data_IF_919523994295
#
_entry.id   IF_919523994295
#
_cell.length_a   1.000
_cell.length_b   1.000
_cell.length_c   1.000
_cell.angle_alpha   90.00
_cell.angle_beta   90.00
_cell.angle_gamma   90.00
#
_symmetry.space_group_name_H-M   'P 1'
#
loop_
_entity.id
_entity.type
_entity.pdbx_description
1 polymer ?
#
# COMPACT_ATOMS: atom_id res chain seq x y z
N UNK A 1 -19.43 32.67 -6.91
CA UNK A 1 -18.31 31.67 -6.96
C UNK A 1 -18.48 30.59 -5.79
N UNK A 2 -18.82 29.16 -6.48
CA UNK A 2 -19.12 28.21 -5.31
C UNK A 2 -17.46 28.07 -5.18
N UNK A 3 -16.71 28.23 -3.90
CA UNK A 3 -15.38 27.40 -3.94
C UNK A 3 -15.78 26.14 -3.55
N UNK A 4 -15.46 25.56 -4.61
CA UNK A 4 -15.19 23.87 -4.30
C UNK A 4 -14.65 23.75 -3.25
N UNK A 5 -14.72 22.58 -2.05
CA UNK A 5 -14.13 21.90 -1.05
C UNK A 5 -12.91 21.59 -2.00
N UNK A 6 -11.49 22.37 -0.86
CA UNK A 6 -10.07 21.61 -1.88
C UNK A 6 -10.05 20.46 -1.12
N UNK A 7 -10.45 19.24 -2.03
CA UNK A 7 -10.52 17.58 -1.61
C UNK A 7 -8.82 17.50 -0.96
N UNK A 8 -9.12 17.00 0.21
CA UNK A 8 -7.97 16.55 0.98
C UNK A 8 -7.67 15.15 0.47
N UNK A 9 -6.02 15.40 -0.14
CA UNK A 9 -5.25 14.61 -0.34
C UNK A 9 -5.34 13.30 0.03
N UNK A 10 -5.79 11.84 -0.95
CA UNK A 10 -6.58 10.97 0.13
C UNK A 10 -5.00 10.12 -0.12
N UNK A 11 -4.33 9.58 0.75
CA UNK A 11 -3.53 8.89 1.16
C UNK A 11 -3.55 7.38 1.81
N UNK A 12 -2.54 6.76 1.29
CA UNK A 12 -1.25 6.35 1.03
C UNK A 12 -1.25 6.93 -1.01
N UNK A 13 0.06 7.49 -0.74
CA UNK A 13 0.07 7.88 -2.57
C UNK A 13 1.28 8.38 -2.86
N UNK A 14 1.68 7.93 -3.51
CA UNK A 14 2.91 8.07 -4.36
C UNK A 14 3.70 9.20 -5.16
N UNK A 15 4.36 9.99 -4.58
CA UNK A 15 5.34 11.14 -5.34
C UNK A 15 6.98 11.29 -5.75
N UNK A 16 6.91 11.86 -5.93
CA UNK A 16 8.31 12.51 -6.91
C UNK A 16 9.36 13.68 -5.88
N UNK A 17 10.52 13.62 -5.54
CA UNK A 17 10.91 14.38 -5.34
C UNK A 17 11.15 15.57 -6.20
N UNK A 18 10.70 17.38 -5.79
CA UNK A 18 10.64 18.05 -6.81
C UNK A 18 11.52 19.81 -6.03
N UNK A 19 11.78 20.58 -6.51
CA UNK A 19 12.31 21.50 -6.39
C UNK A 19 13.59 21.45 -4.96
N UNK A 20 13.97 20.40 -5.49
CA UNK A 20 15.79 19.97 -4.50
C UNK A 20 16.76 20.42 -5.48
N UNK A 21 18.07 21.20 -5.12
CA UNK A 21 19.08 21.26 -5.92
C UNK A 21 19.77 19.77 -6.65
N UNK A 22 20.33 19.76 -7.50
CA UNK A 22 20.75 18.20 -7.93
C UNK A 22 22.10 17.85 -6.88
N UNK A 23 22.77 18.83 -6.09
CA UNK A 23 23.82 18.45 -5.17
C UNK A 23 23.76 18.62 -4.12
N UNK A 24 22.23 18.43 -3.64
CA UNK A 24 21.56 18.83 -2.15
C UNK A 24 20.20 17.21 -2.17
N UNK A 25 19.88 17.23 -0.96
CA UNK A 25 19.08 16.19 -0.82
C UNK A 25 17.48 16.60 0.14
N UNK A 26 16.59 15.69 0.27
CA UNK A 26 15.22 16.06 0.87
C UNK A 26 15.70 15.07 1.97
N UNK A 27 15.91 15.69 3.53
CA UNK A 27 15.75 15.45 4.53
C UNK A 27 14.76 14.61 4.98
N UNK A 28 14.80 13.49 6.04
CA UNK A 28 13.93 12.88 6.11
C UNK A 28 13.93 13.14 7.68
N UNK A 29 13.11 13.33 8.67
CA UNK A 29 13.18 13.83 10.03
C UNK A 29 12.62 13.16 10.87
N UNK A 30 12.81 12.99 12.25
CA UNK A 30 12.27 11.74 12.93
C UNK A 30 11.06 12.77 13.83
N UNK A 31 10.42 14.06 13.53
CA UNK A 31 9.77 14.71 13.68
C UNK A 31 8.91 15.66 12.60
N UNK A 32 8.01 16.23 12.70
CA UNK A 32 7.58 17.18 12.03
C UNK A 32 8.23 18.76 11.79
N UNK A 33 8.79 18.28 11.96
CA UNK A 33 9.94 19.71 12.39
C UNK A 33 11.00 20.56 11.53
N UNK A 34 11.12 21.58 11.08
CA UNK A 34 12.42 22.19 10.09
C UNK A 34 13.95 21.66 11.11
N UNK A 35 13.92 21.87 12.49
CA UNK A 35 14.73 21.24 13.77
C UNK A 35 15.13 19.65 13.98
N UNK A 36 14.27 19.16 13.85
CA UNK A 36 14.01 17.70 14.15
C UNK A 36 15.40 16.98 13.59
N UNK A 37 15.81 15.59 14.40
CA UNK A 37 17.28 15.18 13.66
C UNK A 37 16.89 14.36 13.01
N UNK A 38 17.60 14.61 11.36
CA UNK A 38 17.72 13.98 10.13
C UNK A 38 18.10 12.29 10.37
N UNK A 39 17.09 11.63 9.75
CA UNK A 39 16.92 9.97 9.95
C UNK A 39 17.01 9.49 9.09
N UNK A 40 17.30 10.59 7.65
CA UNK A 40 17.15 9.53 6.19
C UNK A 40 17.25 10.78 5.52
N UNK A 41 17.26 10.56 3.81
CA UNK A 41 17.45 11.24 2.75
C UNK A 41 16.66 10.66 1.51
N UNK A 42 16.20 11.60 0.97
CA UNK A 42 15.46 11.30 -0.35
C UNK A 42 16.30 11.76 -1.71
N UNK A 43 16.84 11.76 -2.58
CA UNK A 43 17.20 11.89 -3.49
C UNK A 43 16.89 13.20 -4.79
N UNK A 44 17.48 14.41 -4.94
CA UNK A 44 16.60 15.60 -5.67
C UNK A 44 15.77 14.71 -6.37
N UNK A 45 16.08 13.88 -7.24
CA UNK A 45 14.85 13.24 -8.49
C UNK A 45 13.70 12.23 -8.41
N UNK A 46 14.47 11.38 -6.39
CA UNK A 46 13.47 10.25 -6.34
C UNK A 46 12.42 10.45 -6.71
N UNK A 47 11.76 9.55 -7.44
CA UNK A 47 10.68 9.01 -7.76
C UNK A 47 9.63 7.56 -7.00
N UNK A 48 8.51 7.83 -6.86
CA UNK A 48 7.64 6.83 -6.07
C UNK A 48 8.29 6.80 -4.26
N UNK A 49 8.11 8.05 -4.13
CA UNK A 49 8.25 8.01 -2.39
C UNK A 49 6.52 7.89 -1.79
N UNK A 50 6.22 7.12 -1.19
CA UNK A 50 5.14 6.50 -0.63
C UNK A 50 4.79 7.92 0.33
N UNK A 51 4.03 8.75 0.76
CA UNK A 51 3.81 9.15 1.43
C UNK A 51 2.70 9.03 2.20
N UNK A 52 2.56 7.96 3.48
CA UNK A 52 1.87 7.54 4.05
C UNK A 52 0.62 8.02 5.00
N UNK A 53 1.12 9.24 5.41
CA UNK A 53 -0.13 10.50 6.20
C UNK A 53 0.31 11.71 5.41
N UNK A 54 -0.27 12.78 5.76
CA UNK A 54 -0.18 13.98 6.45
C UNK A 54 -0.43 14.60 7.40
N UNK A 55 0.81 15.23 8.24
CA UNK A 55 0.05 15.60 9.51
C UNK A 55 -0.58 16.86 9.75
N UNK A 56 -1.02 17.36 10.45
CA UNK A 56 -2.43 18.37 10.77
C UNK A 56 -2.37 19.90 10.30
N UNK A 57 -0.76 19.73 10.02
CA UNK A 57 -0.71 20.94 9.80
C UNK A 57 -0.61 21.02 7.59
N UNK A 58 -0.12 20.10 7.18
CA UNK A 58 -0.03 19.31 5.59
C UNK A 58 0.99 20.09 5.15
N UNK A 59 2.12 19.88 6.04
CA UNK A 59 3.38 20.37 5.66
C UNK A 59 4.37 19.57 5.56
N UNK A 60 3.64 18.49 6.36
CA UNK A 60 4.70 17.27 6.29
C UNK A 60 4.03 15.74 6.69
N UNK A 61 4.87 15.10 5.44
CA UNK A 61 4.34 13.82 4.85
C UNK A 61 5.30 12.51 5.61
N UNK A 62 4.30 11.56 6.02
CA UNK A 62 5.31 10.67 7.18
C UNK A 62 5.74 9.49 6.02
N UNK A 63 6.80 9.04 5.73
CA UNK A 63 7.37 8.69 4.71
C UNK A 63 8.21 7.49 5.41
N UNK A 64 8.51 6.04 4.67
CA UNK A 64 9.54 5.10 5.27
C UNK A 64 10.69 5.00 5.07
N UNK A 65 11.89 4.86 5.56
CA UNK A 65 13.50 5.20 5.63
C UNK A 65 13.85 4.13 6.69
N UNK A 66 14.40 2.88 5.97
CA UNK A 66 14.66 1.46 6.24
C UNK A 66 13.72 1.26 6.99
N UNK A 67 13.85 0.61 8.51
CA UNK A 67 13.13 0.23 9.66
C UNK A 67 12.38 0.70 10.32
N UNK A 68 12.40 2.03 10.02
CA UNK A 68 11.64 3.67 10.55
C UNK A 68 11.05 4.34 9.83
N UNK A 69 9.92 5.05 10.14
CA UNK A 69 8.87 5.93 9.56
C UNK A 69 9.45 7.46 9.75
N UNK A 70 9.52 8.43 9.08
CA UNK A 70 10.07 9.91 9.41
C UNK A 70 9.10 11.31 8.76
N UNK A 71 9.90 11.98 8.65
CA UNK A 71 8.70 12.92 8.18
C UNK A 71 9.37 14.15 6.83
N UNK A 72 9.07 14.18 5.74
CA UNK A 72 9.44 15.09 4.84
C UNK A 72 9.03 16.12 4.56
N UNK A 73 9.30 17.12 3.90
CA UNK A 73 8.61 18.19 4.10
C UNK A 73 7.74 17.99 2.49
N UNK A 74 6.10 18.04 2.46
CA UNK A 74 5.49 17.76 1.37
C UNK A 74 5.89 19.42 0.48
N UNK A 75 6.44 20.21 0.53
CA UNK A 75 6.53 21.23 -0.39
C UNK A 75 7.49 20.80 -1.37
N UNK A 76 8.38 19.84 -1.38
CA UNK A 76 9.35 19.16 -1.86
C UNK A 76 9.10 17.62 -2.64
N UNK A 77 7.68 17.17 -2.31
CA UNK A 77 6.91 16.41 -2.67
C UNK A 77 6.03 16.74 -3.84
N UNK A 78 5.99 16.02 -5.18
CA UNK A 78 4.99 16.44 -6.12
C UNK A 78 3.96 15.31 -6.06
N UNK A 79 2.95 15.20 -6.19
CA UNK A 79 1.99 14.21 -6.40
C UNK A 79 2.21 13.17 -7.65
N UNK A 80 2.22 12.48 -7.28
CA UNK A 80 2.65 11.67 -8.78
C UNK A 80 0.94 11.19 -9.33
N UNK A 81 1.40 11.42 -11.15
CA UNK A 81 -0.30 10.83 -11.39
C UNK A 81 -0.95 9.62 -10.53
N UNK A 82 -1.99 9.90 -10.04
CA UNK A 82 -2.94 9.07 -9.39
C UNK A 82 -3.65 7.98 -9.82
N UNK A 83 -2.84 6.84 -9.99
CA UNK A 83 -3.91 5.76 -9.73
C UNK A 83 -4.54 5.18 -8.34
N UNK A 84 -5.46 4.78 -8.77
CA UNK A 84 -6.61 4.56 -7.52
C UNK A 84 -6.77 3.65 -6.67
N UNK A 85 -5.13 2.59 -6.57
CA UNK A 85 -5.10 1.43 -5.77
C UNK A 85 -6.30 0.68 -5.29
N UNK A 86 -7.68 1.24 -4.98
CA UNK A 86 -8.93 0.96 -4.77
C UNK A 86 -9.42 0.19 -6.16
N UNK A 87 -9.24 0.15 -7.24
CA UNK A 87 -9.57 0.08 -8.58
C UNK A 87 -8.87 -0.99 -8.55
N UNK A 88 -9.27 -1.68 -10.13
CA UNK A 88 -8.81 -2.64 -11.23
C UNK A 88 -7.67 -1.85 -11.86
N UNK A 89 -6.65 -2.54 -11.88
CA UNK A 89 -5.27 -1.80 -13.03
C UNK A 89 -5.12 -0.16 -12.20
N UNK A 90 -5.47 0.05 -11.02
CA UNK A 90 -5.10 1.37 -10.90
C UNK A 90 -3.65 1.10 -10.31
N UNK A 91 -4.10 0.69 -9.15
CA UNK A 91 -2.38 0.65 -8.72
C UNK A 91 -1.73 -0.86 -8.01
N UNK A 92 -0.59 -1.36 -8.49
CA UNK A 92 0.19 -2.15 -7.96
C UNK A 92 0.25 -2.19 -6.43
N UNK A 93 0.28 -3.06 -5.49
CA UNK A 93 0.39 -3.20 -3.93
C UNK A 93 1.14 -4.33 -3.34
N UNK A 94 1.65 -3.95 -2.76
CA UNK A 94 2.87 -4.87 -2.15
C UNK A 94 2.33 -5.33 -0.69
N UNK A 95 1.51 -6.68 -0.32
CA UNK A 95 0.89 -6.83 1.23
C UNK A 95 1.90 -7.80 1.92
N UNK A 96 1.76 -7.96 3.32
CA UNK A 96 2.15 -9.02 4.09
C UNK A 96 1.74 -8.99 5.26
N UNK A 97 1.78 -10.25 6.05
CA UNK A 97 1.63 -10.34 6.94
C UNK A 97 2.69 -10.87 7.98
N UNK A 98 2.98 -10.39 9.04
CA UNK A 98 4.00 -11.31 10.49
C UNK A 98 3.78 -12.47 10.75
N UNK A 99 2.55 -12.87 11.23
CA UNK A 99 1.83 -13.63 12.04
C UNK A 99 0.31 -14.02 11.78
N UNK A 100 0.51 -15.49 10.94
CA UNK A 100 1.28 -16.09 10.05
C UNK A 100 2.17 -15.46 8.79
N UNK A 101 3.37 -15.55 9.15
CA UNK A 101 4.35 -14.64 7.96
C UNK A 101 3.74 -15.06 6.44
N UNK A 102 3.40 -14.13 5.23
CA UNK A 102 2.83 -14.21 4.37
C UNK A 102 3.41 -13.05 3.47
N UNK A 103 3.54 -12.73 2.08
CA UNK A 103 3.79 -11.91 1.16
C UNK A 103 2.26 -11.83 0.08
N UNK A 104 1.65 -11.10 -0.48
CA UNK A 104 1.46 -10.88 -1.58
C UNK A 104 1.22 -9.96 -2.01
N UNK A 105 1.99 -9.90 -3.18
CA UNK A 105 1.69 -8.53 -4.72
C UNK A 105 0.29 -8.96 -5.35
N UNK A 106 -0.11 -7.72 -5.23
CA UNK A 106 -1.71 -7.34 -6.04
C UNK A 106 -1.56 -6.52 -6.83
N UNK A 107 -1.44 -6.75 -8.53
CA UNK A 107 -1.94 -5.65 -9.45
C UNK A 107 -3.02 -6.50 -10.44
N UNK A 108 -2.65 -6.89 -11.71
CA UNK A 108 -3.72 -7.35 -13.11
C UNK A 108 -3.98 -8.68 -12.19
N UNK A 109 -2.84 -9.24 -11.28
CA UNK A 109 -3.20 -10.64 -10.58
C UNK A 109 -2.82 -10.53 -9.32
N UNK A 110 -3.03 -11.57 -8.14
CA UNK A 110 -2.72 -11.95 -7.01
C UNK A 110 -1.96 -13.20 -6.78
N UNK A 111 -0.39 -12.46 -6.45
CA UNK A 111 0.68 -13.48 -6.11
C UNK A 111 0.81 -13.75 -4.88
N UNK A 112 0.53 -14.76 -4.17
CA UNK A 112 0.70 -14.93 -2.88
C UNK A 112 1.84 -16.13 -2.15
N UNK A 113 2.93 -15.60 -1.36
CA UNK A 113 3.94 -16.62 -0.88
C UNK A 113 3.77 -17.21 0.75
N UNK A 114 3.73 -18.19 0.78
CA UNK A 114 3.98 -18.24 2.35
C UNK A 114 5.15 -18.98 2.67
N UNK A 115 6.06 -18.66 3.72
CA UNK A 115 7.24 -19.61 3.91
C UNK A 115 7.37 -21.09 3.97
N UNK A 116 6.44 -21.86 3.96
CA UNK A 116 6.20 -23.11 3.66
C UNK A 116 5.99 -23.12 2.55
N UNK A 117 5.65 -22.67 1.22
CA UNK A 117 5.50 -23.15 0.38
C UNK A 117 5.84 -22.27 -1.15
N UNK A 118 5.29 -22.96 -2.33
CA UNK A 118 5.79 -22.56 -3.45
C UNK A 118 4.96 -21.00 -3.94
N UNK A 119 5.18 -20.07 -4.37
CA UNK A 119 4.72 -18.88 -5.04
C UNK A 119 3.04 -19.40 -5.49
N UNK A 120 2.57 -18.86 -5.08
CA UNK A 120 0.64 -19.12 -5.59
C UNK A 120 -0.21 -18.16 -6.20
N UNK A 121 -0.10 -18.28 -8.28
CA UNK A 121 -0.59 -17.48 -8.29
C UNK A 121 -2.32 -17.22 -8.64
N UNK A 122 -3.11 -16.59 -8.92
CA UNK A 122 -4.59 -16.01 -8.49
C UNK A 122 -4.87 -15.25 -9.63
N UNK A 123 -5.91 -15.61 -11.02
CA UNK A 123 -6.25 -13.94 -11.61
C UNK A 123 -7.54 -13.45 -10.64
N UNK A 124 -6.92 -12.52 -11.20
CA UNK A 124 -7.92 -11.04 -10.61
C UNK A 124 -9.51 -10.93 -11.18
N UNK A 125 -10.41 -11.89 -10.79
CA UNK A 125 -11.47 -11.42 -11.27
C UNK A 125 -12.31 -9.80 -11.02
N UNK A 126 -12.22 -9.47 -9.92
CA UNK A 126 -12.83 -8.33 -9.07
C UNK A 126 -12.15 -7.08 -8.22
N UNK A 127 -12.18 -6.35 -8.18
CA UNK A 127 -11.63 -5.28 -7.24
C UNK A 127 -12.70 -4.14 -7.66
N UNK A 128 -13.23 -3.84 -6.69
CA UNK A 128 -13.92 -2.52 -6.55
C UNK A 128 -13.87 -1.62 -4.78
N UNK A 129 -14.53 -0.63 -5.45
CA UNK A 129 -14.59 0.16 -4.01
C UNK A 129 -15.86 -0.29 -3.63
N UNK A 130 -15.34 -0.01 -2.09
CA UNK A 130 -16.87 -0.52 -1.22
C UNK A 130 -17.54 0.81 -1.09
N UNK A 131 -18.89 -0.27 -0.90
CA UNK A 131 -20.18 1.14 -0.90
C UNK A 131 -20.26 1.85 0.13
N UNK A 132 -20.37 3.10 -0.01
CA UNK A 132 -20.29 3.69 1.22
C UNK A 132 -18.71 4.22 2.20
N UNK A 133 -17.73 3.76 1.64
CA UNK A 133 -16.69 4.05 2.56
C UNK A 133 -15.43 4.52 1.73
N UNK A 134 -15.12 5.57 1.10
CA UNK A 134 -14.25 5.80 -0.21
C UNK A 134 -12.93 4.94 0.28
N UNK A 135 -12.47 5.13 1.54
CA UNK A 135 -11.20 4.64 1.62
C UNK A 135 -10.72 2.88 1.55
N UNK A 136 -12.17 1.98 1.59
CA UNK A 136 -12.18 0.85 1.26
C UNK A 136 -12.36 0.33 0.21
N UNK A 137 -11.84 -0.97 -0.08
CA UNK A 137 -12.01 -2.01 -1.28
C UNK A 137 -12.21 -2.97 -1.07
N UNK A 138 -12.77 -4.23 -1.82
CA UNK A 138 -12.82 -5.40 -1.61
C UNK A 138 -11.75 -5.77 -3.28
N UNK A 139 -11.80 -7.28 -2.93
CA UNK A 139 -11.43 -8.05 -4.07
C UNK A 139 -11.66 -9.65 -4.11
N UNK A 140 -11.40 -9.89 -5.10
CA UNK A 140 -11.79 -11.85 -5.67
C UNK A 140 -11.33 -11.99 -6.39
N UNK A 141 -9.64 -13.09 -6.08
CA UNK A 141 -9.11 -13.88 -7.07
C UNK A 141 -9.38 -15.30 -7.06
N UNK A 142 -9.20 -15.87 -7.96
CA UNK A 142 -9.42 -17.22 -7.91
C UNK A 142 -8.08 -18.34 -8.98
N UNK A 143 -7.76 -19.45 -8.60
CA UNK A 143 -6.67 -20.20 -8.71
C UNK A 143 -6.92 -21.07 -9.98
N UNK A 144 -6.20 -20.72 -11.13
CA UNK A 144 -6.56 -21.36 -12.08
C UNK A 144 -5.58 -22.52 -12.54
N UNK A 145 -5.79 -23.64 -11.59
CA UNK A 145 -4.76 -24.32 -12.77
C UNK A 145 -4.48 -24.84 -13.95
N UNK A 146 -3.21 -24.50 -14.81
CA UNK A 146 -2.94 -24.33 -16.17
C UNK A 146 -3.70 -25.76 -16.64
N UNK A 147 -4.64 -26.27 -17.85
CA UNK A 147 -5.23 -27.17 -18.27
C UNK A 147 -6.53 -27.71 -17.77
N UNK A 148 -7.42 -27.24 -16.54
CA UNK A 148 -8.70 -27.75 -16.29
C UNK A 148 -9.69 -26.67 -16.21
N UNK A 149 -10.97 -26.91 -16.62
CA UNK A 149 -11.76 -26.41 -16.60
C UNK A 149 -12.44 -26.05 -15.01
N UNK A 150 -12.72 -24.90 -14.48
CA UNK A 150 -12.77 -24.61 -13.07
C UNK A 150 -13.80 -25.63 -12.53
N UNK A 151 -12.93 -26.19 -11.57
CA UNK A 151 -13.69 -27.08 -10.97
C UNK A 151 -14.68 -26.59 -9.17
N UNK A 152 -15.04 -26.67 -9.08
CA UNK A 152 -15.87 -26.62 -8.11
C UNK A 152 -15.10 -27.37 -6.39
N UNK A 153 -14.89 -26.07 -5.86
CA UNK A 153 -13.67 -26.20 -4.68
C UNK A 153 -12.32 -25.95 -5.16
N UNK A 154 -12.58 -25.00 -6.17
CA UNK A 154 -11.14 -24.30 -6.86
C UNK A 154 -10.71 -23.41 -5.46
N UNK A 155 -9.20 -23.00 -5.64
CA UNK A 155 -8.45 -22.18 -4.22
C UNK A 155 -8.79 -21.29 -4.52
N UNK A 156 -8.98 -19.83 -3.93
CA UNK A 156 -9.97 -18.62 -3.74
C UNK A 156 -9.01 -17.37 -2.80
N UNK A 157 -9.05 -16.38 -3.33
CA UNK A 157 -8.31 -15.68 -2.49
C UNK A 157 -9.10 -13.96 -2.49
N UNK A 158 -9.94 -13.68 -1.52
CA UNK A 158 -10.63 -12.57 -1.31
C UNK A 158 -9.88 -11.55 -0.30
N UNK A 159 -10.51 -10.53 -0.36
CA UNK A 159 -9.72 -9.18 0.47
C UNK A 159 -10.35 -8.07 0.30
N UNK A 160 -10.31 -7.51 1.76
CA UNK A 160 -10.43 -6.07 1.87
C UNK A 160 -9.51 -5.57 2.16
N UNK A 161 -9.43 -4.03 1.72
CA UNK A 161 -7.97 -2.90 1.32
C UNK A 161 -8.71 -1.86 2.19
N UNK A 162 -8.05 -1.40 3.13
CA UNK A 162 -8.69 -0.16 3.86
C UNK A 162 -7.40 0.98 3.87
N UNK A 163 -7.41 2.19 3.73
CA UNK A 163 -6.69 3.14 4.28
C UNK A 163 -7.11 3.56 5.09
N UNK A 164 -5.73 2.99 6.26
CA UNK A 164 -5.69 3.40 7.40
C UNK A 164 -4.60 2.76 7.99
N UNK A 165 -4.23 3.69 9.04
CA UNK A 165 -2.22 3.24 9.62
C UNK A 165 -2.62 1.96 9.96
N UNK A 166 -1.46 1.32 9.49
CA UNK A 166 -1.04 -0.39 9.54
C UNK A 166 0.32 -0.46 10.77
N UNK A 167 0.93 -1.37 11.20
CA UNK A 167 2.12 -1.44 11.47
C UNK A 167 2.36 -3.08 11.61
N UNK A 168 3.65 -3.47 11.15
CA UNK A 168 4.29 -4.76 10.82
C UNK A 168 4.09 -5.73 12.51
N UNK A 169 4.30 -4.61 13.58
CA UNK A 169 4.47 -5.16 14.80
C UNK A 169 5.84 -5.97 15.17
N UNK A 170 7.00 -5.45 14.18
CA UNK A 170 8.37 -5.62 13.74
C UNK A 170 9.20 -4.74 13.94
N UNK A 171 9.06 -3.28 13.42
CA UNK A 171 9.69 -2.75 12.69
C UNK A 171 9.09 -1.46 13.44
N UNK A 172 9.21 -0.32 13.07
CA UNK A 172 9.24 1.09 13.67
C UNK A 172 8.62 1.83 12.48
N UNK A 173 8.16 1.03 11.48
CA UNK A 173 7.57 1.27 10.27
C UNK A 173 5.93 1.76 10.67
N UNK A 174 5.30 2.52 9.87
CA UNK A 174 4.28 2.96 9.41
C UNK A 174 3.55 2.35 7.77
N UNK A 175 2.46 2.04 7.56
CA UNK A 175 2.12 1.84 6.51
C UNK A 175 0.21 2.56 6.37
N UNK A 176 0.15 2.91 5.07
CA UNK A 176 -1.11 3.67 5.23
C UNK A 176 -2.29 2.80 4.63
N UNK A 177 -2.11 1.43 4.07
CA UNK A 177 -3.09 0.55 3.99
C UNK A 177 -3.23 -0.61 4.79
N UNK A 178 -4.58 -1.16 5.97
CA UNK A 178 -4.72 -2.57 6.15
C UNK A 178 -4.73 -3.79 4.95
N UNK A 179 -4.87 -4.55 5.19
CA UNK A 179 -5.57 -5.60 4.59
C UNK A 179 -6.10 -6.69 5.70
N UNK A 180 -7.64 -7.74 5.52
CA UNK A 180 -7.78 -8.61 5.62
C UNK A 180 -8.17 -9.41 4.57
N UNK A 181 -7.40 -10.63 4.77
CA UNK A 181 -7.40 -12.17 3.51
C UNK A 181 -8.62 -13.29 3.99
N UNK A 182 -9.10 -13.25 2.60
CA UNK A 182 -9.53 -14.73 3.13
C UNK A 182 -9.70 -15.80 2.08
N UNK A 183 -7.97 -16.82 2.72
CA UNK A 183 -7.71 -17.56 1.93
C UNK A 183 -8.78 -18.79 1.91
N UNK A 184 -9.26 -19.50 0.74
CA UNK A 184 -10.09 -20.27 0.72
C UNK A 184 -8.98 -21.21 -0.26
N UNK A 185 -8.36 -22.44 0.56
CA UNK A 185 -7.59 -23.58 -0.01
C UNK A 185 -8.15 -24.41 -0.54
N UNK A 186 -9.70 -24.67 -0.19
CA UNK A 186 -10.83 -25.61 -0.34
C UNK A 186 -11.38 -26.09 0.03
N UNK A 187 -12.80 -26.83 -0.33
CA UNK A 187 -13.94 -27.09 0.69
C UNK A 187 -13.56 -27.02 2.37
N UNK A 188 -14.05 -26.23 3.00
CA UNK A 188 -13.96 -26.25 4.23
C UNK A 188 -12.42 -25.94 4.94
N UNK A 189 -11.46 -25.81 4.12
CA UNK A 189 -10.66 -24.99 4.51
C UNK A 189 -10.09 -23.37 4.09
N UNK A 190 -10.17 -22.67 5.43
CA UNK A 190 -10.58 -21.15 5.36
C UNK A 190 -9.23 -20.73 6.40
N UNK A 191 -8.51 -20.31 5.69
CA UNK A 191 -7.53 -19.05 6.34
C UNK A 191 -8.26 -17.56 6.31
N UNK A 192 -7.92 -17.13 7.44
CA UNK A 192 -8.31 -15.71 7.72
C UNK A 192 -7.26 -14.94 7.76
N UNK A 193 -6.67 -14.38 7.11
CA UNK A 193 -5.03 -13.27 7.63
C UNK A 193 -5.24 -11.63 7.69
N UNK A 194 -4.59 -11.40 8.38
CA UNK A 194 -4.42 -9.51 8.49
C UNK A 194 -3.28 -9.02 8.00
N UNK A 195 -2.69 -8.09 7.59
CA UNK A 195 -1.84 -7.57 7.59
C UNK A 195 -1.74 -5.88 7.01
N UNK A 196 -0.23 -5.55 6.43
CA UNK A 196 0.03 -4.82 5.86
C UNK A 196 -0.23 -4.21 4.22
N UNK A 197 -0.11 -3.23 3.63
CA UNK A 197 0.32 -2.84 2.12
C UNK A 197 0.87 -1.12 1.79
N UNK A 198 1.94 -1.39 1.09
CA UNK A 198 2.19 -0.46 0.43
C UNK A 198 2.39 -0.43 -1.30
N UNK A 199 2.38 0.98 -1.73
CA UNK A 199 2.22 1.34 -3.35
C UNK A 199 3.28 0.71 -3.57
N UNK A 200 3.18 0.07 -4.60
CA UNK A 200 4.74 -0.54 -5.86
C UNK A 200 4.70 1.07 -6.57
N UNK A 201 6.17 1.54 -6.74
CA UNK A 201 6.76 2.55 -6.88
C UNK A 201 6.55 2.37 -8.83
#
# INVERSE_FOLDING_TARGET
MLALPAAAQEYPALHSVTGVAADDVLNIRSTPSASAEVIGTLAPDQTGVEVILADESGKWGQVNSGEQSGWAALRYLSLQPQNDWRMMHGQALDCFGTEPFWSLTLDDTARMTTPEGPVTGFTLLARQRAAGHSGKSGFHAVHHPSNETSVPGTASLSGTLTSQHCTDGMSDRSYGISIDLLHLRGTGQLDVLTGCCSLVP
#
